data_IF_603199248548
#
_entry.id   IF_603199248548
#
_cell.length_a   1.000
_cell.length_b   1.000
_cell.length_c   1.000
_cell.angle_alpha   90.00
_cell.angle_beta   90.00
_cell.angle_gamma   90.00
#
_symmetry.space_group_name_H-M   'P 1'
#
loop_
_entity.id
_entity.type
_entity.pdbx_description
1 polymer ?
#
# COMPACT_ATOMS: atom_id res chain seq x y z
N UNK A 1 -13.23 4.03 1.26
CA UNK A 1 -14.19 3.50 0.06
C UNK A 1 -14.72 4.54 -0.90
N UNK A 2 -15.78 5.31 -0.41
CA UNK A 2 -16.34 6.68 -0.68
C UNK A 2 -15.83 6.91 -2.73
N UNK A 3 -14.83 7.04 -3.03
CA UNK A 3 -14.19 7.83 -3.79
C UNK A 3 -14.25 6.32 -4.18
N UNK A 4 -13.68 5.01 -4.38
CA UNK A 4 -13.94 4.53 -5.32
C UNK A 4 -15.00 3.56 -6.16
N UNK A 5 -16.00 4.17 -4.85
CA UNK A 5 -17.61 4.17 -5.05
C UNK A 5 -18.22 5.02 -6.67
N UNK A 6 -17.55 5.68 -5.70
CA UNK A 6 -17.71 7.26 -7.46
C UNK A 6 -16.98 7.37 -8.46
N UNK A 7 -15.94 6.18 -8.20
CA UNK A 7 -15.17 6.45 -9.57
C UNK A 7 -15.72 5.27 -10.15
N UNK A 8 -16.52 4.65 -9.89
CA UNK A 8 -17.02 3.26 -10.23
C UNK A 8 -18.25 3.72 -11.33
N UNK A 9 -18.98 4.57 -9.91
CA UNK A 9 -20.30 5.29 -10.76
C UNK A 9 -20.47 5.70 -12.26
N UNK A 10 -18.99 6.62 -12.20
CA UNK A 10 -18.96 7.41 -13.28
C UNK A 10 -17.80 6.65 -14.27
N UNK A 11 -17.26 5.49 -14.14
CA UNK A 11 -16.78 4.71 -15.27
C UNK A 11 -15.42 5.14 -14.88
N UNK A 12 -14.73 5.73 -14.26
CA UNK A 12 -13.73 6.46 -13.63
C UNK A 12 -12.43 4.67 -13.30
N UNK A 13 -11.34 5.02 -14.62
CA UNK A 13 -10.35 4.04 -13.49
C UNK A 13 -9.55 4.66 -12.62
N UNK A 14 -9.26 3.86 -11.45
CA UNK A 14 -8.56 4.62 -10.08
C UNK A 14 -7.23 4.12 -10.65
N UNK A 15 -6.06 4.65 -10.39
CA UNK A 15 -4.47 4.38 -10.21
C UNK A 15 -3.99 4.38 -8.72
N UNK A 16 -4.21 4.10 -7.82
CA UNK A 16 -3.79 4.54 -6.59
C UNK A 16 -2.12 4.89 -6.82
N UNK A 17 -1.59 6.17 -6.01
CA UNK A 17 -0.20 6.29 -5.29
C UNK A 17 -0.13 5.71 -4.51
N UNK A 18 0.68 5.52 -3.74
CA UNK A 18 2.30 4.46 -3.18
C UNK A 18 3.35 4.69 -3.09
N UNK A 19 3.73 6.24 -3.58
CA UNK A 19 4.95 6.75 -3.39
C UNK A 19 4.88 7.54 -1.83
N UNK A 20 5.69 6.66 -0.81
CA UNK A 20 5.70 7.21 0.20
C UNK A 20 6.04 5.85 1.32
N UNK A 21 6.36 6.32 2.54
CA UNK A 21 6.87 5.39 3.59
C UNK A 21 5.04 4.53 4.07
N UNK A 22 5.11 3.17 3.22
CA UNK A 22 4.11 2.71 3.83
C UNK A 22 3.07 2.67 2.99
N UNK A 23 2.81 3.14 2.29
CA UNK A 23 1.40 3.48 1.10
C UNK A 23 1.56 2.35 0.30
N UNK A 24 2.43 1.37 -0.47
CA UNK A 24 2.33 0.43 -1.21
C UNK A 24 1.61 -0.64 0.08
N UNK A 25 2.06 -0.63 1.35
CA UNK A 25 1.33 -1.90 2.04
C UNK A 25 -0.17 -1.54 2.26
N UNK A 26 0.03 -0.49 2.58
CA UNK A 26 -1.75 0.20 2.66
C UNK A 26 -2.72 0.30 1.36
N UNK A 27 -2.03 0.58 0.07
CA UNK A 27 -3.01 0.97 -1.09
C UNK A 27 -3.54 -0.17 -1.61
N UNK A 28 -2.64 -1.12 -1.45
CA UNK A 28 -2.64 -2.06 -2.60
C UNK A 28 -4.35 -3.16 -1.86
N UNK A 29 -4.62 -2.93 -0.56
CA UNK A 29 -5.50 -3.39 0.19
C UNK A 29 -6.86 -2.72 -1.05
N UNK A 30 -6.81 -1.25 -0.87
CA UNK A 30 -7.56 -0.67 -1.47
C UNK A 30 -8.37 -0.83 -3.25
N UNK A 31 -6.67 -1.03 -3.67
CA UNK A 31 -6.68 -1.98 -5.61
C UNK A 31 -7.49 -3.43 -4.66
N UNK A 32 -7.73 -4.08 -4.26
CA UNK A 32 -7.68 -5.61 -4.30
C UNK A 32 -9.35 -5.45 -3.75
N UNK A 33 -9.90 -4.25 -3.19
CA UNK A 33 -11.52 -4.15 -3.04
C UNK A 33 -12.06 -3.84 -3.78
N UNK A 34 -11.56 -2.83 -4.80
CA UNK A 34 -11.49 -2.38 -5.66
C UNK A 34 -12.02 -3.29 -6.67
N UNK A 35 -10.88 -4.05 -6.94
CA UNK A 35 -11.37 -5.16 -7.47
C UNK A 35 -12.41 -6.00 -7.51
N UNK A 36 -12.28 -6.46 -6.33
CA UNK A 36 -12.63 -7.41 -5.97
C UNK A 36 -14.47 -7.21 -5.97
N UNK A 37 -14.78 -6.09 -5.61
CA UNK A 37 -16.24 -6.03 -5.02
C UNK A 37 -16.90 -4.56 -5.63
N UNK A 38 -16.19 -3.84 -6.19
CA UNK A 38 -16.43 -2.34 -7.06
C UNK A 38 -16.49 -2.15 -8.21
N UNK A 39 -15.63 -2.42 -8.94
CA UNK A 39 -14.87 -2.17 -10.01
C UNK A 39 -15.30 -3.40 -11.11
N UNK A 40 -14.58 -4.38 -10.20
CA UNK A 40 -14.06 -5.89 -11.14
C UNK A 40 -13.90 -5.86 -12.15
N UNK A 41 -12.98 -5.18 -12.34
CA UNK A 41 -11.91 -4.78 -13.54
C UNK A 41 -10.68 -4.52 -13.04
N UNK A 42 -9.56 -4.84 -14.13
CA UNK A 42 -8.40 -4.15 -14.40
C UNK A 42 -7.64 -3.41 -15.69
N UNK A 43 -8.81 -3.32 -16.38
CA UNK A 43 -8.73 -2.70 -17.63
C UNK A 43 -8.19 -1.06 -17.26
N UNK A 44 -7.26 -0.88 -18.07
CA UNK A 44 -7.20 0.93 -17.63
C UNK A 44 -6.48 1.03 -16.37
N UNK A 45 -5.88 0.07 -15.33
CA UNK A 45 -5.75 0.59 -13.79
C UNK A 45 -4.47 -0.34 -13.53
N UNK A 46 -3.72 0.47 -12.79
CA UNK A 46 -2.14 -0.31 -11.93
C UNK A 46 -2.39 0.53 -10.53
N UNK A 47 -2.10 -0.38 -9.88
CA UNK A 47 -1.04 0.17 -8.61
C UNK A 47 0.15 0.73 -8.26
N UNK A 48 -0.04 1.98 -8.53
CA UNK A 48 1.77 2.32 -8.41
C UNK A 48 2.79 1.56 -7.39
N UNK A 49 3.97 1.42 -7.33
CA UNK A 49 4.92 0.77 -6.83
C UNK A 49 6.15 1.56 -6.41
N UNK A 50 6.83 1.87 -5.53
CA UNK A 50 8.67 2.23 -5.52
C UNK A 50 9.03 1.46 -4.21
N UNK A 51 10.16 0.94 -4.69
CA UNK A 51 11.11 -0.29 -3.86
C UNK A 51 11.89 1.12 -3.00
N UNK A 52 10.87 1.43 -1.63
CA UNK A 52 11.57 1.82 -0.75
C UNK A 52 10.56 1.39 0.81
N UNK A 53 11.82 1.61 1.95
CA UNK A 53 11.45 1.42 2.76
C UNK A 53 10.26 0.46 3.46
N UNK A 54 10.07 -0.50 2.60
CA UNK A 54 9.33 -2.03 3.09
C UNK A 54 10.51 -2.70 4.25
N UNK A 55 11.50 -2.49 4.75
CA UNK A 55 12.17 -3.31 5.39
C UNK A 55 11.41 -2.86 6.80
N UNK A 56 10.94 -1.96 6.84
CA UNK A 56 10.51 -1.32 8.19
C UNK A 56 9.02 -1.69 8.67
N UNK A 57 8.68 -2.44 7.68
CA UNK A 57 7.14 -3.28 8.09
C UNK A 57 7.24 -4.56 8.27
N UNK A 58 5.97 -4.91 9.13
CA UNK A 58 6.18 -6.20 9.75
C UNK A 58 5.65 -7.02 8.73
N UNK A 59 4.74 -6.72 7.75
CA UNK A 59 4.16 -7.68 6.75
C UNK A 59 4.31 -6.01 5.21
N UNK A 60 5.61 -6.51 4.93
CA UNK A 60 5.89 -5.92 3.93
C UNK A 60 5.07 -5.71 2.21
N UNK A 61 5.28 -5.16 1.35
CA UNK A 61 4.64 -5.83 0.15
C UNK A 61 5.16 -6.64 -0.45
N UNK A 62 4.72 -7.61 -1.21
CA UNK A 62 5.36 -8.41 -2.00
C UNK A 62 5.14 -8.77 -3.61
N UNK A 63 5.76 -8.47 -4.68
CA UNK A 63 5.89 -8.40 -5.82
C UNK A 63 6.33 -9.66 -6.30
N UNK A 64 5.20 -9.85 -7.87
CA UNK A 64 5.67 -11.54 -8.68
C UNK A 64 5.44 -11.24 -9.50
N UNK A 65 6.03 -10.52 -10.64
CA UNK A 65 6.10 -10.35 -12.00
C UNK A 65 5.78 -8.96 -12.08
N UNK A 66 5.77 -8.08 -11.35
CA UNK A 66 5.36 -6.74 -11.51
C UNK A 66 3.71 -6.84 -11.06
N UNK A 67 3.51 -7.78 -9.98
CA UNK A 67 1.85 -7.67 -9.92
C UNK A 67 2.08 -7.51 -8.58
N UNK A 68 1.47 -6.92 -7.51
CA UNK A 68 1.12 -7.20 -6.07
C UNK A 68 0.47 -8.31 -5.92
N UNK A 69 1.19 -8.94 -5.10
CA UNK A 69 0.99 -10.11 -4.25
C UNK A 69 -0.43 -9.93 -3.11
N UNK A 70 -1.53 -10.75 -2.56
CA UNK A 70 -2.33 -10.55 -1.96
C UNK A 70 -1.60 -10.52 -0.50
N UNK A 71 -2.10 -9.52 0.71
CA UNK A 71 -1.62 -10.04 2.10
C UNK A 71 -2.16 -11.21 2.89
N UNK A 72 -1.79 -11.92 3.88
CA UNK A 72 -2.33 -13.12 3.87
C UNK A 72 -2.40 -13.02 5.45
N UNK A 73 -1.27 -11.67 6.26
CA UNK A 73 -1.63 -11.87 7.61
C UNK A 73 -3.07 -11.03 7.93
N UNK A 74 -3.43 -11.22 9.14
CA UNK A 74 -4.56 -9.89 9.13
C UNK A 74 -4.17 -8.31 9.73
N UNK A 75 -4.96 -7.67 9.11
CA UNK A 75 -4.29 -6.16 9.72
C UNK A 75 -4.47 -5.26 8.55
N UNK A 76 -3.51 -4.26 8.22
CA UNK A 76 -3.75 -3.48 7.46
C UNK A 76 -2.41 -3.40 6.73
N UNK A 77 -1.54 -4.23 7.26
CA UNK A 77 -0.17 -4.48 6.77
C UNK A 77 1.00 -2.51 7.34
N UNK A 78 0.42 -1.66 7.90
CA UNK A 78 0.48 -0.75 8.71
C UNK A 78 1.92 -0.62 9.65
N UNK A 79 2.15 -2.02 10.26
CA UNK A 79 2.46 -2.24 11.48
C UNK A 79 4.29 -1.85 10.99
N UNK A 80 5.03 -0.91 11.95
CA UNK A 80 6.07 -0.39 11.86
C UNK A 80 7.11 -1.90 12.43
N UNK A 81 8.21 -2.30 12.61
CA UNK A 81 8.99 -2.80 13.61
C UNK A 81 9.36 -1.45 14.26
N UNK A 82 9.68 -2.26 15.60
CA UNK A 82 9.71 -1.23 17.19
C UNK A 82 11.32 -0.67 16.95
N UNK A 83 12.27 -1.63 16.16
CA UNK A 83 13.19 -1.13 16.18
C UNK A 83 13.36 -0.08 15.19
N UNK A 84 13.00 -0.04 13.95
CA UNK A 84 12.98 1.22 13.04
C UNK A 84 12.06 2.12 13.77
N UNK A 85 11.04 2.39 14.36
CA UNK A 85 10.56 3.58 14.98
C UNK A 85 11.29 3.84 16.16
N UNK A 86 12.26 3.09 16.59
CA UNK A 86 13.37 3.95 17.92
C UNK A 86 14.72 4.35 17.30
N UNK A 87 15.05 3.50 15.87
CA UNK A 87 16.24 4.17 15.15
C UNK A 87 15.62 5.68 14.97
N UNK A 88 14.51 6.04 13.97
CA UNK A 88 14.27 6.99 13.45
C UNK A 88 13.03 7.58 13.99
N UNK A 89 13.03 7.59 14.91
CA UNK A 89 12.27 9.07 15.77
C UNK A 89 13.01 10.20 15.69
N UNK A 90 12.61 11.02 15.27
CA UNK A 90 12.95 12.49 15.12
C UNK A 90 12.67 13.34 16.88
N UNK A 91 14.03 13.98 16.80
CA UNK A 91 14.72 13.95 17.00
C UNK A 91 16.12 12.78 17.66
N UNK A 92 15.53 12.11 18.38
CA UNK A 92 16.31 11.55 19.18
C UNK A 92 16.78 9.75 18.83
N UNK A 93 16.34 9.52 17.64
CA UNK A 93 16.85 8.27 16.87
C UNK A 93 18.22 7.94 16.78
N UNK A 94 18.78 7.14 16.98
CA UNK A 94 20.04 7.01 15.97
C UNK A 94 20.52 7.66 14.62
N UNK A 95 19.55 7.23 13.93
CA UNK A 95 19.85 8.13 12.31
C UNK A 95 19.96 9.63 12.71
N UNK A 96 19.58 10.43 13.47
CA UNK A 96 19.44 11.38 13.74
C UNK A 96 20.48 12.19 14.04
N UNK A 97 21.21 11.37 15.13
CA UNK A 97 22.33 11.73 15.97
C UNK A 97 23.86 11.44 15.09
#
# INVERSE_FOLDING_TARGET
LAVLLLAAKFGVPVCPHAGGVGLCEFVRHLSMVDYACVSASLENRVCEFVDHLHEHFVDPVRIRNARYVAPELPGYSTEILPASLAAHDFPGGSVWR
#
